data_IF_900352353854
#
_entry.id   IF_900352353854
#
_cell.length_a   1.000
_cell.length_b   1.000
_cell.length_c   1.000
_cell.angle_alpha   90.00
_cell.angle_beta   90.00
_cell.angle_gamma   90.00
#
_symmetry.space_group_name_H-M   'P 1'
#
loop_
_entity.id
_entity.type
_entity.pdbx_description
1 polymer ?
#
# COMPACT_ATOMS: atom_id res chain seq x y z
N UNK A 1 -14.50 14.21 7.75
CA UNK A 1 -14.22 13.76 6.59
C UNK A 1 -13.19 13.04 7.21
N UNK A 2 -13.95 11.69 7.02
CA UNK A 2 -13.11 10.64 7.64
C UNK A 2 -12.28 9.95 7.00
N UNK A 3 -11.02 10.32 7.10
CA UNK A 3 -9.57 9.33 6.53
C UNK A 3 -9.50 7.97 6.01
N UNK A 4 -10.64 6.93 5.22
CA UNK A 4 -10.31 6.01 5.53
C UNK A 4 -8.96 5.46 5.81
N UNK A 5 -9.00 4.91 6.75
CA UNK A 5 -7.72 4.21 7.05
C UNK A 5 -7.39 3.36 6.28
N UNK A 6 -6.06 3.63 5.70
CA UNK A 6 -5.59 3.27 4.62
C UNK A 6 -4.98 2.04 5.38
N UNK A 7 -5.36 0.65 4.92
CA UNK A 7 -5.20 -0.47 6.14
C UNK A 7 -4.98 -1.27 4.67
N UNK A 8 -4.39 -2.29 4.84
CA UNK A 8 -4.15 -3.50 3.88
C UNK A 8 -5.37 -4.32 3.09
N UNK A 9 -6.55 -4.23 3.77
CA UNK A 9 -7.93 -5.00 4.01
C UNK A 9 -8.32 -3.94 2.86
N UNK A 10 -8.57 -2.91 3.57
CA UNK A 10 -8.84 -1.35 2.39
C UNK A 10 -8.22 -1.31 1.05
N UNK A 11 -7.04 -1.48 1.06
CA UNK A 11 -6.59 -1.64 -0.32
C UNK A 11 -6.70 -2.41 -1.03
N UNK A 12 -6.75 -4.23 -0.74
CA UNK A 12 -7.16 -5.14 -1.06
C UNK A 12 -8.68 -5.14 -1.77
N UNK A 13 -9.83 -4.67 -0.74
CA UNK A 13 -10.51 -4.52 -1.07
C UNK A 13 -11.24 -3.79 -2.47
N UNK A 14 -10.70 -2.53 -2.10
CA UNK A 14 -10.71 -1.36 -3.37
C UNK A 14 -9.96 -1.66 -4.55
N UNK A 15 -9.37 -2.53 -4.90
CA UNK A 15 -8.80 -2.91 -5.72
C UNK A 15 -9.04 -4.35 -6.22
N UNK A 16 -9.84 -5.05 -5.56
CA UNK A 16 -10.59 -6.34 -5.94
C UNK A 16 -10.91 -6.73 -7.36
N UNK A 17 -11.64 -5.60 -8.17
CA UNK A 17 -12.17 -5.46 -9.64
C UNK A 17 -11.00 -4.66 -9.91
N UNK A 18 -10.10 -3.94 -9.91
CA UNK A 18 -9.20 -2.85 -10.48
C UNK A 18 -8.28 -3.41 -11.55
N UNK A 19 -8.68 -2.98 -12.44
CA UNK A 19 -7.80 -3.47 -13.37
C UNK A 19 -6.30 -2.77 -13.80
N UNK A 20 -6.04 -2.16 -12.85
CA UNK A 20 -5.21 -1.34 -12.86
C UNK A 20 -3.34 -2.02 -13.65
N UNK A 21 -2.52 -1.55 -14.36
CA UNK A 21 -1.57 -2.26 -14.81
C UNK A 21 -0.34 -2.48 -13.79
N UNK A 22 0.50 -3.59 -13.78
CA UNK A 22 1.10 -3.93 -12.65
C UNK A 22 2.56 -2.90 -12.31
N UNK A 23 2.70 -1.75 -12.88
CA UNK A 23 3.55 -0.81 -13.13
C UNK A 23 2.97 0.47 -11.71
N UNK A 24 1.84 0.28 -11.79
CA UNK A 24 0.54 1.28 -10.79
C UNK A 24 0.99 1.04 -9.52
N UNK A 25 0.49 -0.73 -9.10
CA UNK A 25 1.10 -1.02 -7.80
C UNK A 25 2.77 -0.53 -6.97
N UNK A 26 3.39 -1.14 -8.19
CA UNK A 26 4.66 -1.18 -8.10
C UNK A 26 5.16 0.46 -7.78
N UNK A 27 4.46 1.47 -8.11
CA UNK A 27 5.12 2.32 -7.79
C UNK A 27 3.78 3.19 -6.85
N UNK A 28 2.72 3.12 -6.34
CA UNK A 28 2.04 2.86 -5.07
C UNK A 28 3.14 2.63 -3.92
N UNK A 29 3.76 0.96 -3.88
CA UNK A 29 4.24 0.20 -3.13
C UNK A 29 6.04 1.03 -2.85
N UNK A 30 6.14 2.31 -3.61
CA UNK A 30 7.50 2.47 -3.39
C UNK A 30 7.10 4.19 -2.59
N UNK A 31 6.39 4.42 -2.71
CA UNK A 31 5.20 5.51 -1.98
C UNK A 31 5.29 5.14 -1.15
N UNK A 32 4.48 4.49 -0.74
CA UNK A 32 4.04 3.94 0.90
C UNK A 32 5.00 3.76 1.53
N UNK A 33 5.92 3.09 1.03
CA UNK A 33 7.76 2.73 1.70
C UNK A 33 7.94 4.47 2.26
N UNK A 34 8.21 5.13 1.52
CA UNK A 34 8.74 6.64 1.45
C UNK A 34 8.58 6.93 3.06
N UNK A 35 7.17 7.14 2.71
CA UNK A 35 5.81 7.58 3.47
C UNK A 35 5.80 6.92 5.23
N UNK A 36 6.02 5.68 4.82
CA UNK A 36 6.57 4.69 6.54
C UNK A 36 7.74 5.03 6.48
N UNK A 37 9.06 5.11 5.85
CA UNK A 37 10.06 5.16 6.23
C UNK A 37 10.18 6.75 7.29
N UNK A 38 9.89 7.87 6.09
CA UNK A 38 9.78 9.07 6.79
C UNK A 38 8.82 9.07 8.27
N UNK A 39 8.15 8.69 8.41
CA UNK A 39 7.07 8.30 9.89
C UNK A 39 7.82 7.52 10.88
N UNK A 40 8.83 6.53 10.30
CA UNK A 40 9.66 5.98 11.29
C UNK A 40 10.80 6.97 11.84
N UNK A 41 11.27 8.06 10.69
CA UNK A 41 12.39 9.09 11.09
C UNK A 41 11.54 10.12 11.79
N UNK A 42 10.49 10.07 11.90
CA UNK A 42 10.20 11.26 12.58
C UNK A 42 9.36 10.63 14.35
N UNK A 43 9.58 9.33 14.28
CA UNK A 43 9.20 8.61 15.41
C UNK A 43 7.75 8.50 15.76
N UNK A 44 7.12 8.59 14.84
CA UNK A 44 5.72 8.16 14.61
C UNK A 44 5.22 6.72 13.95
N UNK A 45 5.26 5.91 15.09
CA UNK A 45 5.41 4.51 14.97
C UNK A 45 3.88 4.24 14.03
N UNK A 46 2.76 4.82 15.04
CA UNK A 46 1.55 4.61 14.17
C UNK A 46 1.30 4.50 12.77
N UNK A 47 1.11 5.72 12.18
CA UNK A 47 1.66 6.25 11.16
C UNK A 47 2.30 5.14 10.45
N UNK A 48 4.26 4.98 10.44
CA UNK A 48 4.08 3.94 10.14
C UNK A 48 3.97 3.32 9.62
N UNK A 49 3.66 2.58 10.94
CA UNK A 49 3.00 0.83 10.61
C UNK A 49 1.65 1.51 9.87
N UNK A 50 1.21 1.82 9.78
CA UNK A 50 -0.08 1.84 8.58
C UNK A 50 0.40 1.77 7.54
N UNK A 51 1.14 2.91 7.27
CA UNK A 51 2.10 3.19 6.00
C UNK A 51 2.24 1.70 5.11
N UNK A 52 2.70 1.11 6.17
CA UNK A 52 3.63 -0.25 5.93
C UNK A 52 2.62 -1.21 5.61
N UNK A 53 1.23 -1.25 6.20
CA UNK A 53 0.17 -1.54 6.00
C UNK A 53 -0.19 -1.71 4.09
N UNK A 54 -0.24 -0.85 3.84
CA UNK A 54 -0.85 -0.11 2.58
C UNK A 54 -0.11 -0.43 1.99
N UNK A 55 1.99 -0.47 2.02
CA UNK A 55 2.60 -0.73 1.18
C UNK A 55 2.67 -2.22 0.67
N UNK A 56 1.99 -3.09 1.84
CA UNK A 56 2.55 -4.91 1.70
C UNK A 56 1.44 -4.96 0.93
N UNK A 57 -0.10 -4.51 1.14
CA UNK A 57 -1.10 -4.77 0.19
C UNK A 57 -0.92 -4.31 -1.44
N UNK A 58 -0.33 -3.28 -1.60
CA UNK A 58 0.31 -3.07 -3.13
C UNK A 58 1.20 -3.59 -3.44
N UNK A 59 2.41 -4.34 -2.65
CA UNK A 59 3.34 -5.42 -3.02
C UNK A 59 2.59 -6.79 -3.71
N UNK A 60 1.60 -6.91 -2.44
CA UNK A 60 0.66 -8.12 -2.91
C UNK A 60 -0.32 -8.43 -4.01
N UNK A 61 -0.72 -6.59 -4.36
CA UNK A 61 -1.72 -6.57 -5.75
C UNK A 61 -0.42 -6.51 -6.94
N UNK A 62 1.05 -6.22 -6.51
CA UNK A 62 2.18 -6.02 -7.75
C UNK A 62 2.24 -7.78 -8.13
N UNK A 63 2.46 -8.47 -6.89
CA UNK A 63 3.27 -10.26 -7.38
C UNK A 63 1.56 -10.83 -8.27
N UNK A 64 0.77 -10.35 -7.92
CA UNK A 64 -0.72 -10.68 -8.15
C UNK A 64 -0.34 -10.90 -9.58
N UNK A 65 -0.43 -9.64 -10.05
CA UNK A 65 -0.13 -9.24 -11.56
C UNK A 65 1.05 -9.91 -12.44
N UNK A 66 2.52 -9.82 -11.54
CA UNK A 66 3.43 -10.47 -12.14
C UNK A 66 2.68 -11.90 -12.38
N UNK A 67 2.29 -12.65 -11.72
CA UNK A 67 1.88 -13.88 -11.71
C UNK A 67 0.47 -14.12 -12.28
N UNK A 68 -0.09 -13.43 -13.04
CA UNK A 68 -1.33 -13.50 -13.81
C UNK A 68 -2.42 -14.01 -13.02
N UNK A 69 -2.16 -14.27 -11.46
CA UNK A 69 -3.04 -14.48 -10.22
C UNK A 69 -4.15 -13.41 -10.45
#
# INVERSE_FOLDING_TARGET
MSILVASYDGVMQFNAETKAPQHFYAKQLASWQEIAFSNLKHGDLTRAKQAFEVAAAYGRLTLQKVRGL
#
